data_IF_121809957482
#
_entry.id   IF_121809957482
#
_cell.length_a   1.000
_cell.length_b   1.000
_cell.length_c   1.000
_cell.angle_alpha   90.00
_cell.angle_beta   90.00
_cell.angle_gamma   90.00
#
_symmetry.space_group_name_H-M   'P 1'
#
loop_
_entity.id
_entity.type
_entity.pdbx_description
1 polymer ?
#
# COMPACT_ATOMS: atom_id res chain seq x y z
N UNK A 1 65.61 -20.09 -26.26
CA UNK A 1 64.67 -20.88 -26.45
C UNK A 1 63.14 -20.62 -27.10
N UNK A 2 63.13 -20.35 -27.84
CA UNK A 2 61.09 -19.76 -28.32
C UNK A 2 60.29 -20.63 -27.83
N UNK A 3 59.57 -20.80 -26.54
CA UNK A 3 58.36 -21.06 -26.48
C UNK A 3 57.21 -20.91 -27.45
N UNK A 4 56.48 -22.00 -27.93
CA UNK A 4 55.26 -21.87 -28.92
C UNK A 4 54.24 -22.05 -28.31
N UNK A 5 53.37 -21.15 -28.21
CA UNK A 5 51.55 -21.45 -28.00
C UNK A 5 51.18 -22.20 -28.88
N UNK A 6 50.46 -23.22 -27.83
CA UNK A 6 49.75 -24.58 -29.10
C UNK A 6 48.62 -23.50 -29.88
N UNK A 7 48.82 -23.86 -30.79
CA UNK A 7 47.31 -23.69 -31.97
C UNK A 7 45.89 -24.12 -31.35
N UNK A 8 46.11 -25.30 -30.11
CA UNK A 8 44.72 -25.53 -29.41
C UNK A 8 44.35 -24.10 -29.14
N UNK A 9 44.98 -23.58 -28.30
CA UNK A 9 44.15 -22.49 -27.32
C UNK A 9 43.46 -21.54 -28.35
N UNK A 10 43.95 -21.40 -29.37
CA UNK A 10 43.33 -20.19 -30.69
C UNK A 10 42.35 -20.09 -31.13
N UNK A 11 42.51 -21.96 -31.41
CA UNK A 11 41.13 -22.47 -31.67
C UNK A 11 39.90 -22.53 -31.07
N UNK A 12 40.00 -22.50 -29.41
CA UNK A 12 38.75 -22.11 -28.79
C UNK A 12 38.32 -21.04 -27.92
N UNK A 13 39.54 -20.45 -28.52
CA UNK A 13 38.94 -18.90 -28.32
C UNK A 13 38.23 -18.16 -29.15
N UNK A 14 38.08 -18.23 -30.38
CA UNK A 14 37.85 -18.38 -31.78
C UNK A 14 36.34 -18.84 -31.84
N UNK A 15 36.68 -20.38 -31.61
CA UNK A 15 35.00 -20.50 -31.54
C UNK A 15 33.79 -20.44 -30.38
N UNK A 16 34.81 -19.57 -29.11
CA UNK A 16 34.07 -19.16 -28.17
C UNK A 16 33.61 -17.59 -28.81
N UNK A 17 33.86 -16.90 -29.58
CA UNK A 17 33.99 -15.60 -30.57
C UNK A 17 33.05 -16.09 -31.40
N UNK A 18 33.11 -16.85 -31.86
CA UNK A 18 31.70 -17.46 -32.83
C UNK A 18 30.79 -17.59 -32.19
N UNK A 19 30.55 -18.67 -31.54
CA UNK A 19 29.24 -18.75 -30.94
C UNK A 19 28.61 -17.19 -30.09
N UNK A 20 29.36 -16.22 -29.26
CA UNK A 20 29.02 -15.13 -28.66
C UNK A 20 28.34 -14.70 -30.14
N UNK A 21 29.25 -14.67 -31.38
CA UNK A 21 28.70 -13.52 -32.44
C UNK A 21 27.02 -14.14 -33.09
N UNK A 22 26.82 -15.76 -32.74
CA UNK A 22 26.16 -15.74 -33.38
C UNK A 22 25.05 -15.75 -32.06
N UNK A 23 25.06 -16.01 -31.01
CA UNK A 23 24.25 -15.67 -30.38
C UNK A 23 23.65 -14.11 -30.04
N UNK A 24 24.26 -13.18 -30.36
CA UNK A 24 24.13 -11.69 -30.42
C UNK A 24 22.99 -11.89 -31.70
N UNK A 25 23.69 -12.33 -33.02
CA UNK A 25 22.98 -12.14 -34.22
C UNK A 25 21.37 -12.96 -34.02
N UNK A 26 21.46 -13.89 -33.58
CA UNK A 26 19.96 -14.75 -33.28
C UNK A 26 19.07 -14.03 -32.15
N UNK A 27 19.76 -12.94 -31.61
CA UNK A 27 19.06 -12.14 -30.04
C UNK A 27 18.37 -10.96 -30.98
N UNK A 28 19.84 -10.54 -32.06
CA UNK A 28 19.32 -9.25 -32.64
C UNK A 28 17.85 -9.73 -34.29
N UNK A 29 18.30 -11.06 -34.41
CA UNK A 29 16.99 -11.34 -35.31
C UNK A 29 16.14 -11.86 -35.06
N UNK A 30 15.51 -12.39 -33.58
CA UNK A 30 14.15 -12.14 -32.61
C UNK A 30 13.50 -10.94 -32.44
N UNK A 31 14.66 -10.03 -31.95
CA UNK A 31 14.19 -8.36 -31.75
C UNK A 31 13.56 -8.15 -33.47
N UNK A 32 14.49 -8.58 -34.50
CA UNK A 32 13.62 -7.76 -35.20
C UNK A 32 12.29 -8.70 -36.04
N UNK A 33 12.51 -9.75 -35.84
CA UNK A 33 11.18 -10.83 -36.12
C UNK A 33 10.33 -10.51 -35.58
N UNK A 34 10.00 -10.12 -34.56
CA UNK A 34 9.15 -9.29 -33.20
C UNK A 34 8.52 -8.32 -33.53
N UNK A 35 9.50 -7.23 -34.52
CA UNK A 35 8.83 -5.86 -35.03
C UNK A 35 8.05 -6.45 -36.50
N UNK A 36 8.13 -7.75 -37.04
CA UNK A 36 7.90 -7.55 -38.54
C UNK A 36 6.55 -8.33 -38.19
N UNK A 37 6.00 -8.29 -36.97
CA UNK A 37 4.34 -9.29 -36.54
C UNK A 37 3.64 -7.74 -36.43
N UNK A 38 4.09 -6.70 -36.58
CA UNK A 38 3.41 -5.66 -36.08
C UNK A 38 2.26 -4.74 -37.14
N UNK A 39 1.30 -5.19 -36.75
CA UNK A 39 0.25 -4.12 -38.51
C UNK A 39 0.72 -2.58 -39.33
N UNK A 40 0.83 -2.96 -40.55
CA UNK A 40 1.40 -1.94 -41.26
C UNK A 40 0.54 -0.57 -40.50
N UNK A 41 1.62 0.50 -40.30
CA UNK A 41 1.18 1.76 -40.56
C UNK A 41 1.11 2.98 -41.45
N UNK A 42 0.07 3.04 -42.31
CA UNK A 42 0.10 3.85 -43.97
C UNK A 42 0.37 5.27 -43.33
N UNK A 43 1.54 5.85 -43.96
CA UNK A 43 1.78 7.31 -43.66
C UNK A 43 1.10 7.48 -45.25
N UNK A 44 0.22 8.41 -45.44
CA UNK A 44 -0.45 9.45 -46.19
C UNK A 44 -0.51 10.64 -45.54
N UNK A 45 1.00 11.31 -46.16
CA UNK A 45 1.04 12.45 -45.83
C UNK A 45 0.36 13.83 -46.65
N UNK A 46 -0.41 14.47 -45.93
CA UNK A 46 -1.17 15.92 -46.41
C UNK A 46 -1.05 16.69 -45.10
N UNK A 47 -0.58 17.81 -45.26
CA UNK A 47 -0.47 19.14 -44.29
C UNK A 47 -1.13 19.53 -43.39
N UNK A 48 -0.74 19.55 -41.95
CA UNK A 48 -1.23 20.87 -41.15
C UNK A 48 -1.44 20.03 -39.54
N UNK A 49 -0.74 20.34 -38.69
CA UNK A 49 -0.24 19.83 -37.37
C UNK A 49 -1.66 19.64 -36.98
N UNK A 50 -1.26 18.39 -36.19
CA UNK A 50 -1.97 17.73 -35.08
C UNK A 50 -1.89 16.17 -34.79
N UNK A 51 -0.95 16.18 -33.70
CA UNK A 51 -0.57 14.26 -33.60
C UNK A 51 -1.92 13.98 -32.86
N UNK A 52 -2.74 12.92 -33.71
CA UNK A 52 -3.52 12.12 -32.87
C UNK A 52 -3.51 10.81 -32.48
N UNK A 53 -3.68 10.97 -31.10
CA UNK A 53 -3.37 9.51 -29.91
C UNK A 53 -4.16 8.66 -30.38
N UNK A 54 -3.78 7.59 -30.89
CA UNK A 54 -4.71 6.40 -31.24
C UNK A 54 -5.26 5.43 -30.52
N UNK A 55 -5.32 5.69 -29.21
CA UNK A 55 -5.60 5.45 -27.92
C UNK A 55 -7.26 5.62 -27.28
N UNK A 56 -7.63 6.72 -27.52
CA UNK A 56 -8.53 7.46 -27.29
C UNK A 56 -10.17 6.99 -28.39
N UNK A 57 -9.65 6.48 -29.65
CA UNK A 57 -11.04 6.14 -30.35
C UNK A 57 -11.34 4.68 -30.54
N UNK A 58 -10.94 4.23 -29.47
CA UNK A 58 -10.72 2.72 -29.00
C UNK A 58 -12.01 2.72 -27.88
N UNK A 59 -11.86 4.06 -26.92
CA UNK A 59 -12.37 4.10 -25.52
C UNK A 59 -13.61 4.58 -25.52
N UNK A 60 -13.39 5.37 -26.79
CA UNK A 60 -15.07 6.50 -27.00
C UNK A 60 -15.85 5.60 -27.56
N UNK A 61 -15.61 4.27 -28.44
CA UNK A 61 -16.54 3.02 -28.95
C UNK A 61 -17.34 2.63 -27.78
N UNK A 62 -16.23 2.15 -26.47
CA UNK A 62 -16.65 1.61 -25.85
C UNK A 62 -17.78 2.15 -24.63
N UNK A 63 -17.49 3.71 -24.53
CA UNK A 63 -18.58 4.49 -24.49
C UNK A 63 -19.67 4.76 -24.75
N UNK A 64 -19.79 4.76 -26.11
CA UNK A 64 -21.46 4.57 -27.32
C UNK A 64 -21.59 3.32 -27.05
N UNK A 65 -21.22 2.02 -26.86
CA UNK A 65 -21.72 0.97 -26.65
C UNK A 65 -22.78 0.75 -25.52
N UNK A 66 -22.35 1.29 -24.34
CA UNK A 66 -22.81 1.74 -22.88
C UNK A 66 -24.17 2.04 -23.23
N UNK A 67 -23.37 3.98 -23.96
CA UNK A 67 -24.77 4.45 -23.83
C UNK A 67 -25.99 3.82 -25.06
N UNK A 68 -25.52 3.19 -25.78
CA UNK A 68 -26.81 2.46 -26.59
C UNK A 68 -27.90 1.56 -25.71
N UNK A 69 -27.44 0.78 -24.95
CA UNK A 69 -28.28 -0.16 -23.79
C UNK A 69 -29.21 0.52 -22.57
N UNK A 70 -29.21 1.81 -22.85
CA UNK A 70 -29.95 2.51 -21.94
C UNK A 70 -30.60 3.65 -22.47
N UNK A 71 -31.31 3.47 -23.01
CA UNK A 71 -32.67 4.24 -23.24
C UNK A 71 -33.71 3.88 -23.97
N UNK A 72 -34.93 3.31 -23.06
CA UNK A 72 -36.21 3.18 -23.39
C UNK A 72 -37.32 3.52 -22.28
N UNK A 73 -37.64 5.02 -21.89
CA UNK A 73 -38.61 5.25 -20.58
C UNK A 73 -38.57 6.65 -21.34
N UNK A 74 -39.64 6.96 -21.48
CA UNK A 74 -40.45 8.09 -21.60
C UNK A 74 -40.35 9.63 -20.82
N UNK A 75 -40.28 10.80 -21.39
CA UNK A 75 -40.37 11.98 -20.31
C UNK A 75 -41.48 12.35 -19.36
N UNK A 76 -40.96 12.37 -18.21
CA UNK A 76 -42.03 12.92 -17.13
C UNK A 76 -41.68 14.49 -17.10
N UNK A 77 -41.99 15.77 -16.69
CA UNK A 77 -41.82 16.99 -16.34
C UNK A 77 -40.41 17.23 -15.30
N UNK A 78 -40.01 18.54 -16.11
CA UNK A 78 -38.64 18.66 -15.15
C UNK A 78 -38.44 19.40 -13.77
N UNK A 79 -38.31 18.68 -13.01
CA UNK A 79 -37.97 19.13 -11.87
C UNK A 79 -36.49 20.11 -11.40
N UNK A 80 -36.19 20.45 -10.66
CA UNK A 80 -34.89 21.24 -10.48
C UNK A 80 -33.81 20.44 -10.60
N UNK A 81 -33.13 20.96 -11.04
CA UNK A 81 -31.95 20.76 -11.83
C UNK A 81 -30.77 19.79 -11.07
N UNK A 82 -31.27 18.33 -10.79
CA UNK A 82 -30.07 17.24 -9.51
C UNK A 82 -28.75 17.60 -10.44
N UNK A 83 -28.27 18.12 -9.06
CA UNK A 83 -26.59 18.12 -9.26
C UNK A 83 -26.58 16.12 -9.92
N UNK A 84 -25.72 15.76 -10.84
CA UNK A 84 -25.51 14.43 -10.94
C UNK A 84 -24.27 13.92 -10.60
N UNK A 85 -23.56 14.80 -9.89
CA UNK A 85 -22.25 14.50 -9.01
C UNK A 85 -22.57 14.76 -7.76
N UNK A 86 -22.06 14.18 -7.06
CA UNK A 86 -21.73 14.42 -5.36
C UNK A 86 -20.34 14.53 -5.34
N UNK A 87 -19.76 15.61 -4.32
CA UNK A 87 -18.95 15.95 -3.69
C UNK A 87 -18.09 15.03 -2.98
N UNK A 88 -16.84 15.15 -2.66
CA UNK A 88 -16.06 13.73 -2.00
C UNK A 88 -17.05 13.94 -0.45
N UNK A 89 -17.43 15.47 0.17
CA UNK A 89 -18.01 15.67 1.24
C UNK A 89 -19.21 15.31 1.50
N UNK A 90 -19.97 15.22 0.39
CA UNK A 90 -21.29 15.12 0.19
C UNK A 90 -21.42 13.52 0.12
N UNK A 91 -20.53 12.98 -0.23
CA UNK A 91 -20.06 11.23 -0.18
C UNK A 91 -19.89 11.19 1.30
N UNK A 92 -18.79 11.75 2.01
CA UNK A 92 -18.51 11.52 3.41
C UNK A 92 -19.72 11.68 4.64
N UNK A 93 -20.23 12.66 4.13
CA UNK A 93 -21.48 12.94 5.09
C UNK A 93 -22.37 11.79 5.50
N UNK A 94 -22.87 10.52 4.36
CA UNK A 94 -23.06 9.16 4.90
C UNK A 94 -22.30 8.66 5.63
N UNK A 95 -21.22 8.76 6.46
CA UNK A 95 -20.66 8.21 7.46
C UNK A 95 -20.60 8.59 8.16
N UNK A 96 -21.02 9.48 8.68
CA UNK A 96 -20.91 10.20 10.06
C UNK A 96 -21.78 8.92 11.14
N UNK A 97 -20.55 9.08 12.45
CA UNK A 97 -21.32 8.05 13.62
C UNK A 97 -21.19 6.89 13.65
N UNK A 98 -21.28 5.97 12.70
CA UNK A 98 -21.47 4.62 12.26
C UNK A 98 -20.32 3.67 12.31
N UNK A 99 -19.52 4.34 11.39
CA UNK A 99 -18.14 3.97 11.43
C UNK A 99 -17.78 3.64 12.41
N UNK A 100 -17.34 4.22 13.56
CA UNK A 100 -16.76 4.24 14.93
C UNK A 100 -17.42 2.88 15.24
N UNK A 101 -18.91 2.25 15.32
CA UNK A 101 -19.28 1.21 16.00
C UNK A 101 -18.41 -0.07 15.41
N UNK A 102 -18.85 -0.20 13.89
CA UNK A 102 -18.45 -1.17 13.42
C UNK A 102 -16.31 -1.39 13.36
N UNK A 103 -15.97 -0.03 13.06
CA UNK A 103 -14.88 -0.29 13.48
C UNK A 103 -14.09 -0.80 14.58
N UNK A 104 -14.80 -1.03 16.00
CA UNK A 104 -14.76 -0.86 17.59
C UNK A 104 -15.27 -2.73 17.33
N UNK A 105 -16.10 -3.12 16.32
CA UNK A 105 -16.23 -4.37 16.12
C UNK A 105 -15.41 -5.79 15.52
N UNK A 106 -14.75 -4.92 14.37
CA UNK A 106 -13.54 -5.03 13.87
C UNK A 106 -12.64 -5.42 14.53
N UNK A 107 -12.22 -4.42 15.49
CA UNK A 107 -11.25 -4.40 16.16
C UNK A 107 -11.34 -5.66 17.22
N UNK A 108 -12.01 -5.71 17.98
CA UNK A 108 -12.41 -6.93 18.38
C UNK A 108 -12.30 -8.44 18.15
N UNK A 109 -12.47 -8.36 16.90
CA UNK A 109 -12.74 -9.07 15.65
C UNK A 109 -11.24 -10.07 15.68
N UNK A 110 -10.27 -8.64 15.52
CA UNK A 110 -9.15 -9.14 14.66
C UNK A 110 -8.43 -9.89 15.98
N UNK A 111 -8.43 -8.59 17.24
CA UNK A 111 -7.42 -8.95 18.48
C UNK A 111 -8.24 -10.23 19.04
N UNK A 112 -9.44 -10.69 18.89
CA UNK A 112 -9.98 -12.39 19.14
C UNK A 112 -9.38 -13.35 18.17
N UNK A 113 -9.18 -12.58 16.99
CA UNK A 113 -8.24 -13.70 15.94
C UNK A 113 -7.00 -14.03 16.01
N UNK A 114 -5.98 -13.01 16.23
CA UNK A 114 -4.86 -12.85 16.88
C UNK A 114 -4.31 -13.64 18.70
N UNK A 115 -5.42 -13.91 19.06
CA UNK A 115 -5.57 -14.39 20.75
C UNK A 115 -5.53 -16.10 20.47
N UNK A 116 -6.52 -16.69 19.43
CA UNK A 116 -6.80 -17.80 18.79
C UNK A 116 -5.45 -18.37 18.37
N UNK A 117 -5.20 -17.49 16.78
CA UNK A 117 -4.64 -18.00 15.78
C UNK A 117 -3.49 -16.99 16.00
N UNK A 118 -2.88 -16.45 16.64
CA UNK A 118 -1.54 -15.70 16.98
C UNK A 118 0.25 -16.54 17.12
N UNK A 119 0.88 -16.40 16.91
CA UNK A 119 2.00 -17.12 16.79
C UNK A 119 2.22 -17.63 18.58
N UNK A 120 2.06 -16.77 19.74
CA UNK A 120 2.13 -17.43 20.69
C UNK A 120 1.35 -18.60 21.37
N UNK A 121 -0.24 -18.51 20.87
CA UNK A 121 -1.15 -19.34 21.16
C UNK A 121 -0.65 -20.49 20.18
N UNK A 122 -0.16 -20.85 19.06
CA UNK A 122 0.05 -22.18 18.09
C UNK A 122 1.07 -22.49 18.23
N UNK A 123 2.11 -21.61 18.98
CA UNK A 123 3.72 -22.67 19.10
C UNK A 123 3.43 -23.31 20.17
N UNK A 124 2.21 -23.54 21.20
CA UNK A 124 1.89 -24.42 22.27
C UNK A 124 1.11 -25.46 21.95
N UNK A 125 0.47 -25.40 20.51
CA UNK A 125 -0.30 -26.65 20.04
C UNK A 125 0.12 -27.67 19.92
N UNK A 126 -0.28 -28.67 20.54
CA UNK A 126 0.26 -30.19 20.33
C UNK A 126 0.44 -30.32 19.11
N UNK A 127 1.43 -31.69 18.38
CA UNK A 127 1.97 -31.31 17.26
C UNK A 127 0.95 -31.81 15.96
N UNK A 128 -0.32 -32.87 16.59
CA UNK A 128 -1.09 -33.27 15.43
C UNK A 128 -2.30 -31.39 15.12
N UNK A 129 -2.04 -30.90 16.32
CA UNK A 129 -2.95 -29.67 16.22
C UNK A 129 -1.96 -28.55 15.04
N UNK A 130 -1.12 -28.54 15.57
CA UNK A 130 -0.35 -27.31 14.87
C UNK A 130 0.05 -28.12 13.18
N UNK A 131 0.01 -29.32 13.05
CA UNK A 131 0.54 -29.88 11.58
C UNK A 131 -0.39 -30.25 10.90
N UNK A 132 -1.88 -29.80 11.71
CA UNK A 132 -3.48 -29.14 10.82
C UNK A 132 -3.83 -27.76 10.73
N UNK A 133 -2.91 -27.12 11.61
CA UNK A 133 -2.66 -25.46 11.36
C UNK A 133 -2.23 -24.85 10.10
N UNK A 134 -2.90 -23.73 9.55
CA UNK A 134 -3.00 -23.32 8.27
C UNK A 134 -2.18 -21.78 8.48
N UNK A 135 -1.37 -21.15 7.38
CA UNK A 135 -1.16 -20.24 7.27
C UNK A 135 -0.65 -19.35 6.06
N UNK A 136 -1.11 -18.11 6.36
CA UNK A 136 -1.17 -16.56 5.13
C UNK A 136 0.03 -15.96 5.41
N UNK A 137 0.76 -15.95 4.45
CA UNK A 137 2.20 -15.32 4.53
C UNK A 137 1.85 -14.20 3.72
N UNK A 138 2.27 -12.66 4.23
CA UNK A 138 2.83 -11.44 3.83
C UNK A 138 4.50 -11.10 3.59
N UNK A 139 4.54 -11.22 2.10
CA UNK A 139 5.54 -10.90 1.76
C UNK A 139 5.64 -9.56 1.21
N UNK A 140 6.54 -8.46 1.52
CA UNK A 140 7.14 -7.20 1.43
C UNK A 140 8.52 -7.11 0.96
N UNK A 141 8.27 -6.22 -0.23
CA UNK A 141 9.88 -5.76 -0.53
C UNK A 141 10.62 -4.15 -0.29
N UNK A 142 11.79 -4.55 0.39
CA UNK A 142 12.13 -2.61 0.67
C UNK A 142 11.81 -1.81 -0.50
N UNK A 143 11.25 -1.81 -0.96
CA UNK A 143 10.63 -0.68 -2.17
C UNK A 143 9.54 0.55 -1.61
N UNK A 144 8.93 0.86 -1.71
CA UNK A 144 7.62 1.51 -1.47
C UNK A 144 6.90 1.52 0.11
N UNK A 145 7.08 2.20 0.90
CA UNK A 145 6.29 1.59 2.24
C UNK A 145 5.12 1.73 2.50
N UNK A 146 4.22 2.48 1.43
CA UNK A 146 2.75 2.76 1.37
C UNK A 146 2.21 1.12 0.67
N UNK A 147 2.84 1.05 -0.52
CA UNK A 147 2.64 -0.44 -1.31
C UNK A 147 2.59 -1.87 -0.46
N UNK A 148 3.65 -1.47 -0.06
CA UNK A 148 4.30 -2.99 0.20
C UNK A 148 3.85 -3.14 1.31
N UNK A 149 3.23 -2.21 2.43
CA UNK A 149 2.62 -2.49 3.81
C UNK A 149 1.14 -3.19 3.20
N UNK A 150 0.64 -2.13 2.46
CA UNK A 150 -0.56 -3.21 1.61
C UNK A 150 -0.68 -4.61 1.52
N UNK A 151 0.68 -5.02 1.08
CA UNK A 151 0.72 -6.80 0.56
C UNK A 151 0.96 -7.40 2.38
N UNK A 152 0.98 -6.80 2.96
CA UNK A 152 0.75 -7.33 4.49
C UNK A 152 -0.27 -7.16 5.38
N UNK A 153 -0.24 -6.04 5.57
CA UNK A 153 -1.77 -5.78 6.16
C UNK A 153 -2.97 -6.80 4.97
N UNK A 154 -3.24 -7.07 4.13
CA UNK A 154 -3.76 -7.27 3.02
C UNK A 154 -3.78 -9.18 3.32
N UNK A 155 -2.48 -9.45 3.68
CA UNK A 155 -2.12 -11.06 4.26
C UNK A 155 -2.75 -11.14 5.20
N UNK A 156 -2.56 -10.03 6.03
CA UNK A 156 -3.59 -10.01 7.97
C UNK A 156 -5.02 -10.31 7.65
N UNK A 157 -5.38 -9.28 7.00
CA UNK A 157 -6.84 -9.27 6.73
C UNK A 157 -7.41 -10.82 6.09
N UNK A 158 -6.82 -11.61 5.28
CA UNK A 158 -6.60 -12.85 4.85
C UNK A 158 -6.55 -13.60 5.46
N UNK A 159 -5.75 -14.13 6.73
CA UNK A 159 -5.28 -14.65 7.66
C UNK A 159 -6.09 -14.49 8.81
N UNK A 160 -7.02 -13.22 9.05
CA UNK A 160 -8.36 -13.20 10.06
C UNK A 160 -9.20 -13.81 9.27
N UNK A 161 -9.50 -13.71 7.83
CA UNK A 161 -10.68 -14.29 7.21
C UNK A 161 -11.12 -15.96 7.18
N UNK A 162 -9.77 -16.19 7.13
CA UNK A 162 -9.89 -17.77 7.21
C UNK A 162 -9.13 -18.49 8.40
N UNK A 163 -9.19 -17.65 9.44
CA UNK A 163 -8.55 -18.18 10.75
C UNK A 163 -7.47 -19.21 10.57
N UNK A 164 -6.48 -18.41 9.74
CA UNK A 164 -5.30 -18.95 9.60
C UNK A 164 -4.07 -17.66 10.40
N UNK A 165 -2.67 -18.38 10.86
CA UNK A 165 -1.60 -17.52 11.49
C UNK A 165 -0.92 -17.01 10.42
N UNK A 166 -0.82 -15.88 10.12
CA UNK A 166 0.14 -14.71 9.97
C UNK A 166 1.43 -14.75 9.84
N UNK A 167 2.07 -15.16 8.97
CA UNK A 167 3.57 -15.37 8.45
C UNK A 167 3.88 -13.67 7.97
N UNK A 168 5.05 -13.40 8.38
CA UNK A 168 6.20 -11.84 7.42
C UNK A 168 7.05 -12.72 6.87
N UNK A 169 7.24 -12.49 5.63
CA UNK A 169 8.06 -13.00 5.32
C UNK A 169 8.75 -11.84 5.20
N UNK A 170 10.32 -12.86 5.87
CA UNK A 170 11.75 -12.01 5.69
C UNK A 170 12.51 -11.80 4.71
N UNK A 171 13.81 -10.92 4.11
CA UNK A 171 14.36 -11.27 3.12
C UNK A 171 15.90 -11.39 4.04
N UNK A 172 16.51 -12.16 3.77
CA UNK A 172 17.78 -12.35 4.11
C UNK A 172 17.37 -12.52 5.71
N UNK A 173 17.14 -13.29 6.40
CA UNK A 173 16.56 -13.07 7.72
C UNK A 173 16.08 -11.45 8.68
N UNK A 174 15.82 -10.48 7.58
CA UNK A 174 15.31 -9.16 8.20
C UNK A 174 13.91 -9.13 7.72
N UNK A 175 13.16 -8.21 8.70
CA UNK A 175 11.59 -8.34 8.56
C UNK A 175 12.04 -6.77 7.80
N UNK A 176 10.75 -6.91 6.64
CA UNK A 176 10.12 -5.84 5.96
C UNK A 176 10.10 -4.55 6.80
N UNK A 177 11.08 -3.79 6.45
CA UNK A 177 11.19 -2.39 7.58
C UNK A 177 11.23 -2.09 8.72
N UNK A 178 12.19 -3.17 9.45
CA UNK A 178 12.29 -3.86 10.65
C UNK A 178 13.47 -2.92 11.37
N UNK A 179 13.89 -2.06 10.91
CA UNK A 179 15.23 -1.04 11.13
C UNK A 179 14.15 0.35 11.88
N UNK A 180 12.93 0.20 11.50
CA UNK A 180 12.42 1.84 11.26
C UNK A 180 10.91 1.17 11.84
N UNK A 181 10.13 -0.09 12.33
CA UNK A 181 9.23 -0.29 12.68
C UNK A 181 9.06 -1.63 13.75
N UNK A 182 8.38 -2.01 14.97
CA UNK A 182 8.70 -3.17 15.32
C UNK A 182 7.48 -3.84 14.85
N UNK A 183 7.82 -5.13 14.76
CA UNK A 183 6.32 -6.45 14.76
C UNK A 183 6.23 -6.73 15.89
N UNK A 184 5.11 -7.02 16.24
CA UNK A 184 4.09 -7.45 17.27
C UNK A 184 4.81 -8.92 17.00
N UNK A 185 4.84 -9.47 18.53
CA UNK A 185 4.82 -11.25 18.90
C UNK A 185 3.71 -11.89 18.02
N UNK A 186 2.65 -11.39 17.70
CA UNK A 186 1.24 -12.36 17.12
C UNK A 186 2.26 -12.93 16.08
N UNK A 187 2.70 -13.11 15.33
CA UNK A 187 3.46 -13.40 13.88
C UNK A 187 4.48 -14.16 13.81
N UNK A 188 4.23 -14.90 12.35
CA UNK A 188 5.35 -15.96 12.87
C UNK A 188 6.57 -15.02 11.51
N UNK A 189 7.59 -15.79 11.33
CA UNK A 189 8.41 -16.01 10.40
C UNK A 189 8.63 -17.14 9.56
N UNK A 190 8.98 -16.91 8.10
CA UNK A 190 8.47 -18.50 7.36
C UNK A 190 10.11 -19.44 7.85
N UNK A 191 10.88 -18.79 8.73
CA UNK A 191 12.21 -19.62 8.99
C UNK A 191 11.85 -20.32 9.95
N UNK A 192 10.59 -19.68 11.22
CA UNK A 192 10.33 -20.30 12.47
C UNK A 192 9.38 -21.70 12.07
N UNK A 193 8.05 -21.57 11.01
CA UNK A 193 7.35 -22.39 10.43
C UNK A 193 7.84 -23.49 10.49
N UNK A 194 9.49 -23.04 9.37
CA UNK A 194 10.01 -24.58 8.79
C UNK A 194 10.73 -25.31 9.60
N UNK A 195 11.16 -24.58 10.63
CA UNK A 195 11.87 -25.35 12.47
C UNK A 195 10.64 -26.10 12.92
N UNK A 196 9.32 -25.10 13.38
CA UNK A 196 8.58 -25.89 14.07
C UNK A 196 7.71 -27.09 13.45
N UNK A 197 7.49 -27.14 12.19
CA UNK A 197 7.04 -28.13 11.13
C UNK A 197 8.26 -29.52 11.04
N UNK A 198 9.54 -29.02 11.33
CA UNK A 198 10.35 -30.12 11.55
C UNK A 198 9.70 -30.64 12.68
N UNK A 199 10.01 -30.03 13.97
CA UNK A 199 9.92 -30.14 15.17
C UNK A 199 8.45 -30.97 15.57
N UNK A 200 7.62 -30.80 15.32
CA UNK A 200 6.39 -31.54 15.67
C UNK A 200 5.97 -32.73 14.27
N UNK A 201 7.77 -32.97 13.53
CA UNK A 201 7.40 -34.23 12.83
C UNK A 201 5.94 -34.55 11.99
N UNK A 202 5.46 -33.56 11.17
CA UNK A 202 4.84 -32.96 10.53
C UNK A 202 4.57 -33.94 9.21
N UNK A 203 5.63 -33.93 8.73
CA UNK A 203 6.47 -34.69 7.46
C UNK A 203 5.90 -36.17 8.01
N UNK A 204 6.94 -36.67 8.94
CA UNK A 204 7.47 -38.03 8.63
C UNK A 204 6.54 -38.76 9.63
N UNK A 205 5.44 -38.33 10.70
CA UNK A 205 4.59 -38.71 11.48
C UNK A 205 3.34 -38.50 10.73
N UNK A 206 2.44 -37.20 10.52
CA UNK A 206 1.63 -36.81 9.93
C UNK A 206 1.57 -36.98 8.17
N UNK A 207 2.35 -37.05 7.52
CA UNK A 207 2.15 -37.24 5.98
C UNK A 207 2.50 -35.88 5.36
N UNK A 208 2.18 -34.41 6.44
CA UNK A 208 1.78 -33.75 6.16
C UNK A 208 3.46 -32.39 5.47
N UNK A 209 2.81 -32.39 3.81
CA UNK A 209 3.88 -31.31 3.57
C UNK A 209 3.90 -30.08 3.59
N UNK A 210 4.97 -29.35 3.67
CA UNK A 210 4.63 -27.71 3.93
C UNK A 210 4.96 -27.37 2.57
N UNK A 211 3.79 -27.25 1.67
CA UNK A 211 3.79 -26.56 0.94
C UNK A 211 2.80 -25.23 0.31
N UNK A 212 3.55 -24.13 -0.29
CA UNK A 212 2.99 -22.60 -0.49
C UNK A 212 2.05 -22.96 -1.65
N UNK A 213 1.30 -22.41 -1.40
CA UNK A 213 0.24 -22.37 -2.88
C UNK A 213 0.18 -20.66 -2.74
N UNK A 214 0.60 -20.31 -4.52
CA UNK A 214 0.79 -18.76 -4.59
C UNK A 214 -0.79 -18.22 -4.93
N UNK A 215 -1.49 -17.36 -5.16
CA UNK A 215 -2.51 -16.80 -5.83
C UNK A 215 -1.85 -15.59 -6.23
N UNK A 216 -1.88 -15.10 -7.59
CA UNK A 216 -0.98 -13.82 -7.79
C UNK A 216 -2.08 -12.96 -8.30
N UNK A 217 -2.84 -11.86 -7.86
CA UNK A 217 -3.30 -10.86 -7.94
C UNK A 217 -3.50 -10.27 -9.52
N UNK A 218 -1.74 -9.42 -9.17
CA UNK A 218 -1.52 -8.77 -10.74
C UNK A 218 -2.05 -9.66 -12.20
N UNK A 219 -1.81 -11.15 -12.12
CA UNK A 219 -2.30 -12.02 -13.40
C UNK A 219 -3.29 -12.54 -12.91
N UNK A 220 -4.76 -12.04 -14.30
CA UNK A 220 -6.09 -12.48 -14.43
C UNK A 220 -6.23 -14.18 -13.95
N UNK A 221 -5.08 -14.52 -15.13
CA UNK A 221 -5.24 -16.60 -15.20
C UNK A 221 -4.67 -17.12 -14.02
N UNK A 222 -3.80 -16.54 -13.24
CA UNK A 222 -3.44 -17.08 -11.81
C UNK A 222 -3.64 -16.54 -10.64
N UNK A 223 -5.30 -15.77 -10.51
CA UNK A 223 -5.92 -15.74 -9.10
C UNK A 223 -7.05 -16.25 -9.22
N UNK A 224 -7.41 -16.59 -7.89
CA UNK A 224 -8.52 -17.06 -7.09
C UNK A 224 -9.20 -16.33 -6.67
N UNK A 225 -8.78 -14.84 -6.32
CA UNK A 225 -9.40 -13.99 -5.68
C UNK A 225 -11.10 -14.24 -5.89
N UNK A 226 -11.74 -13.60 -7.51
CA UNK A 226 -13.23 -14.56 -7.47
C UNK A 226 -13.80 -15.72 -7.33
N UNK A 227 -13.35 -16.80 -7.95
CA UNK A 227 -13.38 -18.05 -8.42
C UNK A 227 -13.14 -18.76 -6.97
N UNK A 228 -12.03 -19.05 -6.63
CA UNK A 228 -11.60 -19.93 -5.35
C UNK A 228 -12.24 -19.40 -3.83
N UNK A 229 -12.18 -20.91 -3.41
CA UNK A 229 -12.90 -21.08 -1.78
C UNK A 229 -11.05 -20.85 -1.38
N UNK A 230 -10.13 -20.14 -1.02
CA UNK A 230 -9.92 -20.68 0.16
C UNK A 230 -9.70 -20.97 1.26
N UNK A 231 -10.95 -21.44 1.76
CA UNK A 231 -11.21 -21.89 2.86
C UNK A 231 -10.98 -23.83 3.13
N UNK A 232 -11.04 -24.10 1.73
CA UNK A 232 -11.33 -25.37 1.39
C UNK A 232 -9.49 -25.96 1.12
N UNK A 233 -8.52 -24.59 0.90
CA UNK A 233 -7.21 -24.95 0.63
C UNK A 233 -6.56 -25.82 0.98
N UNK A 234 -6.17 -27.32 0.45
CA UNK A 234 -5.43 -28.12 1.74
C UNK A 234 -4.00 -28.00 1.82
N UNK A 235 -3.44 -26.60 1.20
CA UNK A 235 -2.06 -26.07 1.36
C UNK A 235 -1.99 -25.22 2.50
N UNK A 236 -0.58 -25.82 3.26
CA UNK A 236 -0.74 -25.61 4.86
C UNK A 236 -0.63 -23.85 4.64
N UNK A 237 0.38 -23.32 3.71
CA UNK A 237 0.71 -21.80 3.40
C UNK A 237 -0.02 -21.28 2.03
N UNK A 238 -0.45 -20.25 2.44
CA UNK A 238 -1.23 -19.78 1.37
C UNK A 238 -0.68 -17.86 0.86
N UNK A 239 0.20 -17.89 -0.33
CA UNK A 239 0.84 -16.24 -0.51
C UNK A 239 0.02 -15.60 -1.62
N UNK A 240 -1.21 -14.85 -1.35
CA UNK A 240 -1.42 -13.76 -1.80
C UNK A 240 -1.31 -12.61 -2.62
N UNK A 241 -0.53 -12.65 -3.61
CA UNK A 241 0.76 -11.55 -4.03
C UNK A 241 0.07 -10.89 -5.26
N UNK A 242 0.58 -9.46 -5.51
CA UNK A 242 0.51 -8.49 -6.14
C UNK A 242 -0.79 -7.63 -5.41
N UNK A 243 -1.11 -7.53 -4.32
CA UNK A 243 -2.05 -6.92 -3.16
C UNK A 243 -1.14 -5.29 -3.13
N UNK A 244 -1.03 -4.39 -4.16
CA UNK A 244 -0.06 -3.37 -3.64
C UNK A 244 -1.30 -1.77 -3.02
N UNK A 245 -2.19 -2.42 -3.41
CA UNK A 245 -3.33 -1.10 -2.61
C UNK A 245 -4.58 -1.83 -2.16
N UNK A 246 -5.23 -1.23 -1.72
CA UNK A 246 -6.90 -1.45 -0.55
C UNK A 246 -8.09 -2.64 -2.04
N UNK A 247 -7.02 -2.71 -3.33
CA UNK A 247 -8.10 -2.92 -4.31
C UNK A 247 -7.97 -4.57 -4.48
N UNK A 248 -7.06 -5.15 -4.21
CA UNK A 248 -6.97 -6.70 -3.91
C UNK A 248 -8.44 -6.95 -3.10
N UNK A 249 -8.33 -6.28 -1.35
CA UNK A 249 -9.13 -6.83 -0.40
C UNK A 249 -10.39 -6.69 -0.90
N UNK A 250 -10.68 -5.41 -1.57
CA UNK A 250 -12.04 -5.23 -2.23
C UNK A 250 -12.90 -6.75 -2.94
N UNK A 251 -11.71 -7.34 -3.76
CA UNK A 251 -12.26 -8.54 -4.24
C UNK A 251 -12.70 -10.08 -3.14
N UNK A 252 -12.43 -9.63 -2.03
CA UNK A 252 -12.82 -10.71 -0.99
C UNK A 252 -14.47 -10.46 -1.12
N UNK A 253 -14.93 -8.95 -1.24
CA UNK A 253 -16.36 -8.86 -1.08
C UNK A 253 -17.29 -9.82 -2.44
N UNK A 254 -16.62 -10.01 -3.48
CA UNK A 254 -17.14 -10.42 -4.74
C UNK A 254 -16.45 -11.46 -5.30
N UNK A 255 -15.86 -12.28 -4.07
CA UNK A 255 -15.78 -13.69 -4.53
C UNK A 255 -16.99 -14.79 -4.45
N UNK A 256 -17.08 -15.80 -5.51
CA UNK A 256 -18.60 -16.22 -5.96
C UNK A 256 -18.57 -17.13 -4.97
N UNK A 257 -18.09 -17.48 -4.02
CA UNK A 257 -18.02 -18.44 -2.89
C UNK A 257 -19.35 -17.52 -1.48
N UNK A 258 -19.95 -18.46 -1.15
CA UNK A 258 -20.82 -17.30 -0.07
C UNK A 258 -19.85 -17.44 1.20
N UNK A 259 -19.57 -18.22 1.55
CA UNK A 259 -18.81 -18.55 3.02
C UNK A 259 -17.27 -17.04 2.92
N UNK A 260 -16.81 -17.29 1.45
CA UNK A 260 -16.22 -16.28 1.55
C UNK A 260 -15.97 -14.70 1.74
N UNK A 261 -17.25 -14.65 0.78
CA UNK A 261 -17.81 -13.81 0.82
C UNK A 261 -18.52 -13.43 2.43
N UNK A 262 -18.92 -14.24 2.88
CA UNK A 262 -19.25 -13.88 4.24
C UNK A 262 -18.54 -13.17 5.02
N UNK A 263 -17.24 -14.17 5.44
CA UNK A 263 -15.94 -14.00 6.28
C UNK A 263 -15.19 -12.60 5.68
N UNK A 264 -15.86 -12.00 3.99
CA UNK A 264 -15.14 -10.73 3.76
C UNK A 264 -15.89 -9.88 4.47
N UNK A 265 -17.62 -9.97 4.18
CA UNK A 265 -18.24 -8.96 4.96
C UNK A 265 -18.04 -8.43 6.25
N UNK A 266 -17.73 -9.86 6.96
CA UNK A 266 -17.59 -9.80 8.55
C UNK A 266 -16.35 -8.36 8.57
N UNK A 267 -15.43 -8.62 7.76
CA UNK A 267 -14.05 -7.94 8.24
C UNK A 267 -14.59 -6.55 7.74
N UNK A 268 -14.79 -6.51 6.42
CA UNK A 268 -15.00 -5.15 5.45
C UNK A 268 -16.01 -4.50 5.84
N UNK A 269 -17.31 -5.16 6.01
CA UNK A 269 -18.95 -4.64 6.25
C UNK A 269 -19.15 -4.78 4.76
N UNK A 270 -20.51 -4.62 4.45
CA UNK A 270 -21.21 -4.59 3.20
C UNK A 270 -21.43 -4.14 2.37
N UNK A 271 -21.14 -4.67 1.01
CA UNK A 271 -21.14 -3.60 -0.24
C UNK A 271 -22.55 -2.82 -0.41
N UNK A 272 -23.23 -3.52 0.01
CA UNK A 272 -24.79 -2.85 -0.05
C UNK A 272 -25.26 -1.45 1.13
N UNK A 273 -24.52 -1.56 2.37
CA UNK A 273 -24.54 -0.25 3.09
C UNK A 273 -23.68 0.07 3.34
N UNK A 274 -23.36 1.53 2.57
CA UNK A 274 -22.46 2.54 2.43
C UNK A 274 -22.21 2.62 4.13
N UNK A 275 -22.88 2.82 4.80
CA UNK A 275 -22.69 3.30 6.22
C UNK A 275 -22.07 2.54 6.93
N UNK A 276 -21.63 1.24 6.53
CA UNK A 276 -20.34 -0.15 7.17
C UNK A 276 -19.28 0.03 5.97
N UNK A 277 -18.51 0.87 6.74
CA UNK A 277 -17.20 0.61 6.10
C UNK A 277 -15.99 0.97 7.67
N UNK A 278 -15.96 -0.41 8.28
CA UNK A 278 -14.73 -0.33 8.98
C UNK A 278 -13.55 0.03 8.42
N UNK A 279 -12.70 0.48 9.62
CA UNK A 279 -10.99 0.83 9.24
C UNK A 279 -10.55 -0.23 9.93
N UNK A 280 -10.31 -1.44 8.77
CA UNK A 280 -9.38 -2.68 8.76
C UNK A 280 -8.22 -2.53 8.82
N UNK A 281 -7.94 -1.85 7.73
CA UNK A 281 -6.13 -1.48 7.76
C UNK A 281 -5.81 -1.13 9.23
N UNK A 282 -6.21 0.08 9.54
CA UNK A 282 -6.11 0.85 10.76
C UNK A 282 -5.94 0.03 11.77
N UNK A 283 -6.91 -0.61 12.04
CA UNK A 283 -7.04 -2.27 12.87
C UNK A 283 -5.84 -3.02 12.73
N UNK A 284 -5.73 -3.49 11.95
CA UNK A 284 -4.53 -4.06 11.33
C UNK A 284 -3.00 -3.84 11.72
N UNK A 285 -2.89 -2.33 11.57
CA UNK A 285 -1.63 -2.05 11.91
C UNK A 285 -1.47 -1.74 13.12
N UNK A 286 -2.54 -1.07 13.47
CA UNK A 286 -2.37 -0.54 15.64
C UNK A 286 -1.63 -2.06 16.22
N UNK A 287 -2.60 -3.14 15.82
CA UNK A 287 -1.87 -4.47 16.50
C UNK A 287 -0.29 -5.27 16.24
N UNK A 288 -0.47 -4.88 14.63
CA UNK A 288 0.86 -5.46 14.33
C UNK A 288 2.05 -4.97 13.71
N UNK A 289 2.59 -3.24 14.00
CA UNK A 289 3.70 -2.86 14.11
C UNK A 289 3.63 -1.44 14.93
N UNK A 290 4.50 -0.83 15.28
CA UNK A 290 5.00 0.07 15.74
C UNK A 290 5.88 0.58 15.43
N UNK A 291 6.42 2.01 16.04
CA UNK A 291 7.59 2.46 15.24
C UNK A 291 8.77 1.61 16.28
N UNK A 292 10.05 2.07 15.60
CA UNK A 292 10.95 2.01 16.42
C UNK A 292 11.56 2.80 17.60
N UNK A 293 12.23 2.22 18.38
CA UNK A 293 12.66 3.37 19.21
C UNK A 293 12.98 4.50 18.56
N UNK A 294 14.04 4.50 18.00
CA UNK A 294 14.74 5.50 17.20
C UNK A 294 13.79 6.43 16.38
N UNK A 295 12.74 5.96 16.24
CA UNK A 295 11.72 6.93 15.08
C UNK A 295 10.50 7.41 16.39
N UNK A 296 10.56 6.75 16.96
CA UNK A 296 9.93 7.07 18.18
C UNK A 296 10.12 8.67 19.37
N UNK A 297 11.62 8.31 18.99
CA UNK A 297 12.39 9.52 19.89
C UNK A 297 11.96 10.58 18.85
N UNK A 298 12.45 10.41 17.45
CA UNK A 298 12.32 11.24 16.29
C UNK A 298 10.82 11.90 16.42
N UNK A 299 10.36 11.06 16.63
CA UNK A 299 8.41 12.02 16.53
C UNK A 299 8.23 12.60 17.38
N UNK A 300 8.89 12.18 19.19
CA UNK A 300 8.40 12.96 20.53
C UNK A 300 9.38 14.56 20.08
N UNK A 301 10.40 14.26 19.47
CA UNK A 301 11.16 15.46 19.45
C UNK A 301 10.87 16.92 18.37
N UNK A 302 9.77 16.02 17.28
CA UNK A 302 9.12 16.78 16.88
C UNK A 302 8.01 17.96 17.48
N UNK A 303 7.47 16.83 18.43
CA UNK A 303 6.50 17.11 19.29
C UNK A 303 6.23 18.05 20.43
N UNK A 304 7.78 17.84 20.52
CA UNK A 304 8.50 18.71 21.91
C UNK A 304 8.59 18.25 23.29
N UNK A 305 8.82 16.97 23.08
CA UNK A 305 8.95 15.79 24.08
C UNK A 305 7.75 16.05 25.37
N UNK A 306 6.62 15.79 24.95
CA UNK A 306 5.73 16.01 25.54
C UNK A 306 4.63 16.88 25.79
N UNK A 307 4.57 17.27 24.11
CA UNK A 307 3.74 18.11 23.58
C UNK A 307 2.56 17.69 22.44
N UNK A 308 1.66 18.33 22.68
CA UNK A 308 0.50 18.22 21.74
C UNK A 308 0.58 17.55 20.77
N UNK A 309 -0.33 16.43 20.77
CA UNK A 309 -0.50 15.90 19.18
C UNK A 309 -1.20 16.97 18.47
N UNK A 310 -0.44 17.29 16.91
CA UNK A 310 -0.50 17.99 15.49
C UNK A 310 -2.46 17.55 15.55
N UNK A 311 -3.02 18.74 15.40
CA UNK A 311 -4.64 18.76 15.19
C UNK A 311 -4.74 18.57 13.34
N UNK A 312 -3.74 19.16 12.69
CA UNK A 312 -4.20 18.57 11.13
C UNK A 312 -2.94 17.86 10.36
N UNK A 313 -2.92 16.63 9.76
CA UNK A 313 -2.15 16.45 8.95
C UNK A 313 -2.18 17.21 7.56
N UNK A 314 -1.13 17.84 6.82
CA UNK A 314 -0.86 18.75 5.51
C UNK A 314 -0.13 17.08 4.44
N UNK A 315 -0.38 16.28 4.31
CA UNK A 315 0.24 15.82 2.87
C UNK A 315 0.43 16.00 1.74
N UNK A 316 1.10 16.09 0.97
CA UNK A 316 1.43 16.92 -0.25
C UNK A 316 1.97 16.42 -0.96
N UNK A 317 1.95 14.62 -1.68
CA UNK A 317 2.80 14.23 -2.60
C UNK A 317 2.68 15.14 -3.84
N UNK A 318 3.71 15.51 -4.53
CA UNK A 318 4.31 16.88 -5.08
C UNK A 318 5.06 16.10 -6.56
N UNK A 319 6.10 15.02 -6.23
CA UNK A 319 6.56 14.82 -6.99
C UNK A 319 7.97 15.60 -7.61
N UNK A 320 8.49 16.39 -6.67
CA UNK A 320 9.85 17.44 -7.36
C UNK A 320 9.08 18.57 -7.83
N UNK A 321 7.63 18.28 -7.97
CA UNK A 321 7.10 19.38 -8.66
C UNK A 321 6.60 20.89 -7.72
N UNK A 322 6.75 22.46 -7.94
CA UNK A 322 6.43 23.72 -7.53
C UNK A 322 4.88 24.29 -7.91
N UNK A 323 3.90 23.51 -8.24
CA UNK A 323 2.88 23.81 -8.25
C UNK A 323 2.10 24.99 -7.26
N UNK A 324 2.37 25.87 -7.46
CA UNK A 324 1.48 27.08 -7.26
C UNK A 324 0.01 26.89 -7.07
N UNK A 325 -0.77 26.53 -7.94
CA UNK A 325 -2.09 25.92 -7.64
C UNK A 325 -2.06 24.98 -6.76
N UNK A 326 -1.10 24.13 -6.78
CA UNK A 326 -1.48 23.06 -5.52
C UNK A 326 -1.30 23.32 -4.57
N UNK A 327 -0.65 24.26 -3.93
CA UNK A 327 0.12 25.20 -2.63
C UNK A 327 -1.38 25.96 -2.16
N UNK A 328 -2.04 26.91 -3.22
CA UNK A 328 -3.37 27.42 -2.81
C UNK A 328 -4.77 26.31 -2.92
N UNK A 329 -4.71 25.39 -3.30
CA UNK A 329 -5.67 24.50 -2.63
C UNK A 329 -5.53 24.14 -1.63
N UNK A 330 -4.29 23.56 -1.05
CA UNK A 330 -4.09 22.83 -0.14
C UNK A 330 -3.99 23.80 1.07
N UNK A 331 -3.61 25.35 1.06
CA UNK A 331 -4.02 26.40 1.69
C UNK A 331 -5.44 26.29 1.83
N UNK A 332 -6.21 26.42 0.93
CA UNK A 332 -7.63 26.83 1.19
C UNK A 332 -8.12 25.50 1.93
N UNK A 333 -8.10 24.52 1.58
CA UNK A 333 -8.40 23.09 2.24
C UNK A 333 -8.30 23.23 3.64
N UNK A 334 -6.70 23.80 4.07
CA UNK A 334 -6.38 23.72 5.63
C UNK A 334 -7.20 25.20 6.32
N UNK A 335 -7.17 25.99 5.60
CA UNK A 335 -8.19 27.35 6.19
C UNK A 335 -9.56 26.37 6.48
N UNK A 336 -10.16 25.94 5.84
CA UNK A 336 -11.25 25.13 5.78
C UNK A 336 -11.88 24.32 7.19
N UNK A 337 -10.58 23.04 6.81
CA UNK A 337 -10.17 22.47 7.86
C UNK A 337 -10.05 23.36 9.45
N UNK A 338 -9.54 23.98 9.48
CA UNK A 338 -8.80 25.29 10.72
C UNK A 338 -10.14 25.80 11.15
N UNK A 339 -11.07 26.39 10.37
CA UNK A 339 -12.44 26.61 10.93
C UNK A 339 -13.32 25.70 11.40
N UNK A 340 -13.37 24.37 10.94
CA UNK A 340 -13.94 23.51 11.32
C UNK A 340 -13.44 22.71 12.64
N UNK A 341 -12.50 22.94 12.76
CA UNK A 341 -11.53 22.73 14.32
C UNK A 341 -12.51 24.10 15.72
N UNK A 342 -13.37 23.38 16.14
CA UNK A 342 -13.89 24.35 17.14
C UNK A 342 -13.01 24.11 18.48
N UNK A 343 -11.84 24.90 18.69
CA UNK A 343 -10.76 24.88 19.29
C UNK A 343 -10.71 26.08 19.49
N UNK A 344 -9.87 26.47 21.16
CA UNK A 344 -9.72 27.46 21.89
C UNK A 344 -8.33 27.87 21.88
N UNK A 345 -7.62 27.02 21.12
CA UNK A 345 -5.77 27.38 21.09
C UNK A 345 -5.77 27.03 19.58
N UNK A 346 -4.44 27.99 19.58
CA UNK A 346 -3.79 27.84 17.85
C UNK A 346 -3.61 26.52 17.15
N UNK A 347 -4.13 26.14 16.19
CA UNK A 347 -4.50 24.54 16.06
C UNK A 347 -2.89 24.20 15.34
N UNK A 348 -2.36 22.94 15.64
CA UNK A 348 -0.86 22.21 15.08
C UNK A 348 -1.35 22.06 14.02
N UNK A 349 -0.57 22.12 12.66
CA UNK A 349 -0.49 21.81 11.43
C UNK A 349 1.23 20.55 11.11
N UNK A 350 1.25 19.75 11.15
CA UNK A 350 2.23 18.72 10.93
C UNK A 350 2.29 18.87 8.79
N UNK A 351 3.08 19.18 8.72
CA UNK A 351 3.19 19.01 6.94
C UNK A 351 4.14 18.17 6.40
N UNK A 352 3.78 17.25 5.65
CA UNK A 352 4.20 16.16 5.02
C UNK A 352 4.55 16.82 3.56
N UNK A 353 6.02 16.08 2.91
CA UNK A 353 5.88 16.35 1.60
C UNK A 353 6.98 15.37 1.15
N UNK A 354 7.36 14.92 -0.24
CA UNK A 354 8.31 14.21 -0.52
C UNK A 354 9.54 15.79 -1.55
N UNK A 355 8.69 16.73 -1.31
CA UNK A 355 9.55 17.80 -2.05
C UNK A 355 9.68 18.64 -0.96
N UNK A 356 11.09 18.77 -0.51
CA UNK A 356 11.48 19.81 0.84
C UNK A 356 11.33 21.37 -0.08
N UNK A 357 11.44 21.80 -1.19
CA UNK A 357 11.11 22.84 -1.25
C UNK A 357 9.68 23.18 -1.26
N UNK A 358 9.01 22.40 -1.50
CA UNK A 358 7.73 22.82 -1.18
C UNK A 358 7.05 23.20 0.10
N UNK A 359 7.67 22.52 1.10
CA UNK A 359 7.29 23.09 2.48
C UNK A 359 8.18 24.41 3.04
N UNK A 360 9.37 24.56 2.46
CA UNK A 360 9.66 26.16 2.73
C UNK A 360 9.12 26.86 2.23
N UNK A 361 8.17 26.54 0.87
CA UNK A 361 7.28 27.54 0.28
C UNK A 361 6.03 27.85 1.35
N UNK A 362 5.45 26.40 1.46
CA UNK A 362 4.13 26.76 1.95
C UNK A 362 3.76 26.94 3.55
N UNK A 363 5.39 27.00 4.22
CA UNK A 363 4.93 26.78 5.75
C UNK A 363 4.83 28.30 6.10
N UNK A 364 5.23 29.87 5.72
CA UNK A 364 5.55 31.00 5.89
C UNK A 364 3.55 31.06 5.89
N UNK A 365 2.79 31.01 5.16
CA UNK A 365 1.18 30.56 5.21
C UNK A 365 0.32 29.87 6.05
N UNK A 366 0.81 28.95 6.31
CA UNK A 366 0.24 28.06 7.38
C UNK A 366 0.62 28.93 8.75
N UNK A 367 1.94 29.51 8.98
CA UNK A 367 2.62 29.92 10.03
C UNK A 367 1.51 31.25 10.42
N UNK A 368 1.00 31.64 10.02
CA UNK A 368 -0.23 32.89 9.89
C UNK A 368 -1.44 32.32 11.06
N UNK A 369 -2.00 31.17 10.26
CA UNK A 369 -2.91 31.11 10.59
C UNK A 369 -3.00 29.37 11.70
N UNK A 370 -1.69 28.73 12.27
CA UNK A 370 -1.34 27.71 12.69
C UNK A 370 -0.24 27.38 13.30
N UNK A 371 0.12 26.61 14.15
CA UNK A 371 1.88 26.19 14.69
C UNK A 371 2.42 25.27 13.61
N UNK A 372 2.88 25.36 12.86
CA UNK A 372 3.75 24.76 11.31
C UNK A 372 4.99 23.46 12.80
N UNK A 373 4.45 21.84 12.72
CA UNK A 373 4.97 21.13 13.16
C UNK A 373 6.03 20.45 11.48
N UNK A 374 7.21 20.36 11.01
CA UNK A 374 7.58 19.53 10.43
C UNK A 374 9.10 18.85 10.28
N UNK A 375 9.50 17.56 10.41
CA UNK A 375 10.54 16.90 10.36
C UNK A 375 11.58 17.10 9.87
N UNK A 376 12.81 18.46 10.19
CA UNK A 376 13.89 18.49 9.94
C UNK A 376 14.83 17.63 9.87
N UNK A 377 14.94 16.97 9.24
CA UNK A 377 15.51 15.31 9.68
C UNK A 377 17.13 15.61 9.97
N UNK A 378 17.65 17.34 9.12
CA UNK A 378 19.26 17.36 8.82
C UNK A 378 20.00 18.22 10.45
N UNK A 379 18.59 19.24 11.12
CA UNK A 379 18.84 19.11 13.10
C UNK A 379 19.00 18.19 13.83
N UNK A 380 18.07 17.17 13.40
CA UNK A 380 17.70 15.66 14.22
C UNK A 380 19.25 15.56 14.68
N UNK A 381 19.61 15.01 16.16
CA UNK A 381 20.79 14.59 16.30
C UNK A 381 20.62 13.41 17.44
N UNK A 382 19.96 12.05 16.61
CA UNK A 382 19.35 11.01 17.46
C UNK A 382 20.33 9.79 16.28
N UNK A 383 20.36 8.54 17.13
CA UNK A 383 20.88 7.39 16.79
C UNK A 383 20.85 7.07 15.31
N UNK A 384 18.97 7.20 15.16
CA UNK A 384 19.33 7.13 13.56
C UNK A 384 19.57 7.57 12.55
N UNK A 385 19.93 9.50 12.94
CA UNK A 385 20.74 9.76 12.13
C UNK A 385 22.52 9.38 12.08
N UNK A 386 22.94 8.78 13.35
CA UNK A 386 24.02 8.38 12.88
C UNK A 386 24.46 7.00 12.15
N UNK A 387 23.38 5.91 11.78
CA UNK A 387 23.64 4.71 11.25
C UNK A 387 24.14 4.97 10.04
N UNK A 388 23.38 6.43 9.37
CA UNK A 388 23.03 6.59 8.29
C UNK A 388 24.21 7.05 7.16
N UNK A 389 25.06 7.65 7.87
CA UNK A 389 26.52 8.44 7.30
C UNK A 389 26.93 7.15 6.11
N UNK A 390 26.83 5.72 6.96
CA UNK A 390 27.17 4.60 5.96
C UNK A 390 27.05 4.08 4.68
N UNK A 391 25.47 4.78 4.25
CA UNK A 391 24.88 3.58 3.59
C UNK A 391 23.97 4.56 2.21
N UNK A 392 24.81 4.33 0.92
CA UNK A 392 24.58 4.61 -0.69
C UNK A 392 22.77 4.98 -0.70
N UNK A 393 22.87 6.59 -1.05
CA UNK A 393 21.22 6.77 -1.56
C UNK A 393 21.01 6.19 -2.84
N UNK A 394 20.57 4.94 -3.16
CA UNK A 394 19.76 4.62 -4.24
C UNK A 394 18.98 5.21 -5.38
N UNK A 395 19.68 5.89 -6.03
CA UNK A 395 18.83 6.69 -7.22
C UNK A 395 17.59 6.56 -7.35
N UNK A 396 17.11 4.97 -7.67
CA UNK A 396 15.92 4.80 -8.08
C UNK A 396 14.88 5.53 -6.75
N UNK A 397 15.55 5.60 -5.85
CA UNK A 397 14.09 5.61 -4.50
C UNK A 397 13.46 7.10 -4.63
N UNK A 398 14.31 8.19 -4.67
CA UNK A 398 15.05 9.86 -4.58
C UNK A 398 13.69 10.37 -5.86
N UNK A 399 13.25 9.05 -7.04
CA UNK A 399 12.11 9.33 -7.50
C UNK A 399 10.71 9.41 -6.79
N UNK A 400 11.01 8.46 -5.63
CA UNK A 400 9.66 7.73 -5.20
C UNK A 400 9.40 8.27 -3.87
N UNK A 401 10.66 9.34 -3.47
CA UNK A 401 10.21 9.65 -1.52
C UNK A 401 10.82 10.99 -1.62
N UNK A 402 11.66 11.59 -2.66
CA UNK A 402 12.01 12.45 -2.33
C UNK A 402 13.72 12.49 -2.04
N UNK A 403 14.71 13.16 -2.03
CA UNK A 403 16.17 13.54 -1.40
C UNK A 403 16.45 13.04 -0.14
N UNK A 404 15.34 12.75 0.51
CA UNK A 404 15.48 12.29 2.27
C UNK A 404 16.06 10.91 2.21
N UNK A 405 16.61 11.00 3.60
CA UNK A 405 16.93 9.05 4.14
C UNK A 405 15.43 8.49 4.52
N UNK A 406 15.27 7.40 3.62
CA UNK A 406 13.97 6.57 3.94
C UNK A 406 13.26 6.38 5.38
N UNK A 407 14.44 6.57 6.47
CA UNK A 407 13.62 6.75 7.89
C UNK A 407 12.63 7.86 8.18
N UNK A 408 13.31 8.81 7.64
CA UNK A 408 12.70 10.74 7.44
C UNK A 408 10.95 10.10 7.20
N UNK A 409 10.39 9.15 5.77
CA UNK A 409 9.36 9.10 5.31
C UNK A 409 8.69 8.19 7.17
N UNK A 410 9.17 7.28 7.93
CA UNK A 410 8.95 6.63 8.97
C UNK A 410 8.33 7.66 10.07
N UNK A 411 9.36 8.38 10.07
CA UNK A 411 9.01 9.66 11.44
C UNK A 411 8.05 10.40 10.75
N UNK A 412 7.90 10.77 9.87
CA UNK A 412 7.07 11.44 9.21
C UNK A 412 5.24 10.58 9.30
N UNK A 413 5.73 9.16 8.73
CA UNK A 413 4.38 8.22 8.96
C UNK A 413 3.79 8.53 9.94
N UNK A 414 4.12 8.06 10.96
CA UNK A 414 4.09 8.31 12.63
C UNK A 414 3.45 9.55 13.27
N UNK A 415 4.36 10.78 13.09
CA UNK A 415 3.84 11.77 13.02
C UNK A 415 2.79 12.21 12.42
N UNK A 416 2.72 12.05 11.71
CA UNK A 416 1.09 12.34 11.40
C UNK A 416 0.15 11.73 11.64
N UNK A 417 0.25 9.81 11.50
CA UNK A 417 -0.62 9.02 11.92
C UNK A 417 -1.27 9.88 13.59
N UNK A 418 -0.53 10.60 13.84
CA UNK A 418 -1.04 11.45 15.73
C UNK A 418 -2.49 12.57 15.19
N UNK A 419 -2.32 13.36 13.83
CA UNK A 419 -3.29 13.93 13.63
C UNK A 419 -4.73 13.63 14.02
N UNK A 420 -5.75 14.75 14.33
CA UNK A 420 -6.81 14.52 14.15
C UNK A 420 -7.67 14.87 12.64
N UNK A 421 -7.25 15.48 11.89
CA UNK A 421 -7.62 15.61 10.32
C UNK A 421 -6.52 15.47 9.79
N UNK A 422 -7.06 15.31 8.60
CA UNK A 422 -6.22 15.36 7.47
C UNK A 422 -6.60 16.45 6.47
N UNK A 423 -5.47 16.77 5.56
CA UNK A 423 -5.91 17.30 3.88
C UNK A 423 -4.82 16.90 3.24
N UNK A 424 -5.16 16.03 2.46
CA UNK A 424 -4.16 15.44 1.43
C UNK A 424 -4.08 15.40 0.35
N UNK A 425 -2.94 15.21 -0.62
CA UNK A 425 -2.59 15.15 -2.00
C UNK A 425 -3.65 13.88 -2.67
N UNK A 426 -4.99 14.23 -3.71
CA UNK A 426 -5.20 13.12 -4.21
C UNK A 426 -4.21 12.45 -5.42
N UNK A 427 -4.52 10.98 -5.68
CA UNK A 427 -3.70 10.31 -6.90
C UNK A 427 -4.73 10.41 -8.17
N UNK A 428 -4.00 9.46 -9.12
CA UNK A 428 -4.70 9.22 -10.27
C UNK A 428 -5.49 8.50 -9.91
N UNK A 429 -7.46 8.39 -10.31
CA UNK A 429 -8.03 7.56 -10.03
C UNK A 429 -8.51 7.06 -8.54
N UNK A 430 -7.36 7.96 -7.48
CA UNK A 430 -7.54 7.50 -6.41
C UNK A 430 -8.09 8.67 -5.27
N UNK A 431 -8.61 8.50 -4.11
CA UNK A 431 -8.69 9.91 -3.13
C UNK A 431 -7.28 10.50 -2.50
N UNK A 432 -6.75 9.46 -2.32
CA UNK A 432 -4.91 9.46 -2.20
C UNK A 432 -4.29 8.46 -2.41
N UNK A 433 -2.55 8.92 -1.89
CA UNK A 433 -1.58 8.12 -2.16
C UNK A 433 -1.67 7.28 -1.09
N UNK A 434 -1.15 5.49 -1.83
CA UNK A 434 -1.39 4.74 -0.67
C UNK A 434 -0.62 5.34 0.87
N UNK A 435 0.79 5.67 0.97
CA UNK A 435 1.19 6.17 2.46
C UNK A 435 -0.07 7.23 2.84
N UNK A 436 -0.36 8.00 2.35
CA UNK A 436 -1.41 9.08 3.04
C UNK A 436 -2.92 8.03 3.41
N UNK A 437 -3.32 7.19 2.87
CA UNK A 437 -4.25 6.42 3.48
C UNK A 437 -4.02 5.29 4.22
N UNK A 438 -2.67 4.66 4.39
CA UNK A 438 -2.70 4.26 5.68
C UNK A 438 -2.98 5.31 6.60
N UNK A 439 -1.80 6.56 6.55
CA UNK A 439 -1.57 7.51 7.86
C UNK A 439 -2.94 7.47 8.15
N UNK A 440 -4.31 8.20 7.49
CA UNK A 440 -5.59 8.10 7.39
C UNK A 440 -6.19 6.79 8.64
N UNK A 441 -6.01 5.79 7.74
CA UNK A 441 -6.28 4.46 8.58
C UNK A 441 -5.39 4.40 9.83
N UNK A 442 -4.36 4.52 9.98
CA UNK A 442 -3.67 4.56 11.39
C UNK A 442 -4.32 5.32 12.58
N UNK A 443 -3.97 6.52 12.10
CA UNK A 443 -4.37 7.55 13.23
C UNK A 443 -5.82 7.86 13.04
N UNK A 444 -7.11 6.83 12.37
CA UNK A 444 -8.62 6.71 12.93
C UNK A 444 -8.62 5.45 14.12
N UNK A 445 -7.65 4.95 13.47
CA UNK A 445 -7.38 3.38 15.26
C UNK A 445 -7.47 4.46 15.82
N UNK A 446 -6.41 4.81 16.09
CA UNK A 446 -5.65 4.75 17.85
C UNK A 446 -6.65 5.92 18.30
N UNK A 447 -7.02 6.79 17.63
CA UNK A 447 -8.21 7.99 17.86
C UNK A 447 -9.60 8.05 17.99
N UNK A 448 -10.07 6.46 18.13
CA UNK A 448 -11.73 5.62 18.12
C UNK A 448 -12.39 6.49 19.47
N UNK A 449 -12.12 7.47 20.11
CA UNK A 449 -12.84 8.54 20.39
C UNK A 449 -12.90 9.78 19.69
N UNK A 450 -14.08 9.79 19.16
CA UNK A 450 -14.20 11.32 17.76
C UNK A 450 -13.63 11.37 16.68
N UNK A 451 -13.95 11.47 15.54
CA UNK A 451 -13.99 11.84 14.02
C UNK A 451 -14.65 11.99 13.01
N UNK A 452 -14.21 12.94 12.24
CA UNK A 452 -14.50 13.75 11.00
C UNK A 452 -13.48 13.38 10.14
N UNK A 453 -13.18 13.37 9.11
CA UNK A 453 -12.93 13.03 8.09
C UNK A 453 -12.97 14.12 6.83
N UNK A 454 -11.98 15.12 6.43
CA UNK A 454 -12.14 16.02 5.17
C UNK A 454 -11.65 15.42 4.03
N UNK A 455 -12.15 15.28 2.98
CA UNK A 455 -11.02 14.63 1.47
C UNK A 455 -11.33 15.38 0.62
N UNK A 456 -10.25 16.44 -0.03
CA UNK A 456 -10.65 16.94 -1.40
C UNK A 456 -9.64 16.93 -2.47
N UNK A 457 -10.06 16.41 -3.47
CA UNK A 457 -9.08 16.35 -4.72
C UNK A 457 -8.87 17.68 -5.39
N UNK A 458 -7.66 17.63 -5.64
CA UNK A 458 -7.15 18.82 -6.50
C UNK A 458 -7.04 18.57 -7.43
#
# INVERSE_FOLDING_TARGET
MRYGISRRKRALLRCLFILFAAFTFITRLMLTLRSLDAPPTTITTTSNGAMLDLPAQLELLDLKRVAFLSSAETPIQAGPKTKNCATVEEMGKVFRGRILKDSLRVRKLIQTHFSINGAPRIRELPPEQFCRHGFVIGKASEAGFGNEMYKLLTAAALSVMLNRSLIIGQTRGKYPFGDYILYSNLTFTLREVKHLWRQNGCLKKYGRHLVMRIDDFEKPTKTNALCGNWRKWPQPIIWYQGTTDAVAAQFFLKNVHPDMRNAASELFGKPESLQSQPNVFGELMRILISPSRDVEEAVNWVIGNGGRDPDITLHMRMLMNRSVRAAQAALNCLKRAIRNLQQGSRPRVVVISDTPSFIKGITPNISEVAEVLHFDYESFRGKVSDDIKSLPSLEFRVKDWGPAPRWVAFVDFFLASRAKHAVVSGAHRRVGTTYAQLIAALAAADSIASRVICWQKV
#
